data_IF_430155729968
#
_entry.id   IF_430155729968
#
_cell.length_a   1.000
_cell.length_b   1.000
_cell.length_c   1.000
_cell.angle_alpha   90.00
_cell.angle_beta   90.00
_cell.angle_gamma   90.00
#
_symmetry.space_group_name_H-M   'P 1'
#
loop_
_entity.id
_entity.type
_entity.pdbx_description
1 polymer ?
#
# COMPACT_ATOMS: atom_id res chain seq x y z
N UNK A 1 6.86 -7.40 13.09
CA UNK A 1 7.48 -8.67 12.56
C UNK A 1 7.56 -9.14 11.20
N UNK A 2 6.07 -9.82 10.99
CA UNK A 2 5.45 -11.11 9.83
C UNK A 2 5.54 -10.14 8.56
N UNK A 3 4.42 -9.00 8.98
CA UNK A 3 3.57 -8.18 8.23
C UNK A 3 4.87 -7.01 7.10
N UNK A 4 6.02 -6.30 7.84
CA UNK A 4 7.13 -6.05 7.43
C UNK A 4 7.92 -7.10 6.08
N UNK A 5 7.96 -8.17 6.63
CA UNK A 5 8.55 -9.64 5.31
C UNK A 5 7.69 -9.72 4.55
N UNK A 6 6.59 -9.94 4.78
CA UNK A 6 5.12 -10.10 3.93
C UNK A 6 5.45 -8.71 3.00
N UNK A 7 4.85 -7.40 2.96
CA UNK A 7 5.62 -6.29 2.58
C UNK A 7 6.36 -6.30 1.52
N UNK A 8 7.76 -6.58 2.14
CA UNK A 8 8.97 -6.43 1.56
C UNK A 8 9.11 -7.58 0.80
N UNK A 9 8.72 -8.87 0.43
CA UNK A 9 8.47 -9.85 -0.46
C UNK A 9 7.11 -9.46 -1.35
N UNK A 10 6.54 -8.92 -1.14
CA UNK A 10 5.95 -8.10 -2.06
C UNK A 10 5.96 -7.48 -3.18
N UNK A 11 6.84 -6.44 -2.29
CA UNK A 11 7.72 -5.42 -3.43
C UNK A 11 8.70 -5.62 -4.19
N UNK A 12 9.64 -6.43 -3.08
CA UNK A 12 10.44 -7.37 -4.05
C UNK A 12 10.12 -7.90 -5.52
N UNK A 13 8.97 -8.69 -5.23
CA UNK A 13 8.44 -9.85 -6.15
C UNK A 13 7.70 -8.60 -7.63
N UNK A 14 7.42 -7.69 -7.27
CA UNK A 14 6.64 -6.56 -7.84
C UNK A 14 8.04 -5.96 -8.48
N UNK A 15 8.79 -5.19 -7.98
CA UNK A 15 9.72 -4.36 -8.34
C UNK A 15 10.63 -5.30 -9.43
N UNK A 16 11.16 -6.44 -8.93
CA UNK A 16 12.24 -7.66 -10.01
C UNK A 16 11.80 -7.94 -11.77
N UNK A 17 10.68 -7.72 -11.93
CA UNK A 17 9.30 -7.74 -12.90
C UNK A 17 9.13 -6.71 -13.21
N UNK A 18 9.07 -5.66 -12.50
CA UNK A 18 8.62 -4.55 -12.92
C UNK A 18 7.16 -4.73 -13.20
N UNK A 19 6.00 -5.30 -12.43
CA UNK A 19 4.66 -5.53 -13.38
C UNK A 19 3.82 -5.85 -12.25
N UNK A 20 2.78 -5.37 -12.44
CA UNK A 20 1.56 -5.23 -11.56
C UNK A 20 0.35 -6.04 -11.87
N UNK A 21 0.36 -6.96 -12.84
CA UNK A 21 -0.80 -8.09 -13.31
C UNK A 21 -1.04 -8.94 -12.18
N UNK A 22 -1.66 -9.90 -12.30
CA UNK A 22 -2.91 -10.40 -11.47
C UNK A 22 -1.25 -11.59 -11.26
N UNK A 23 -1.09 -12.48 -9.91
CA UNK A 23 -0.04 -12.98 -9.37
C UNK A 23 -0.91 -14.16 -8.33
N UNK A 24 -1.03 -15.13 -8.16
CA UNK A 24 -1.45 -15.89 -7.04
C UNK A 24 -1.12 -16.03 -5.61
N UNK A 25 0.40 -16.01 -6.32
CA UNK A 25 1.25 -16.02 -5.49
C UNK A 25 1.39 -14.49 -4.43
N UNK A 26 1.16 -13.91 -4.94
CA UNK A 26 1.15 -12.36 -4.09
C UNK A 26 -0.13 -11.96 -3.62
N UNK A 27 -1.31 -13.31 -3.82
CA UNK A 27 -2.53 -12.86 -3.57
C UNK A 27 -2.90 -13.16 -2.62
N UNK A 28 -1.75 -14.63 -2.28
CA UNK A 28 -1.66 -15.79 -1.17
C UNK A 28 -1.05 -14.70 -0.45
N UNK A 29 -0.24 -13.76 -0.07
CA UNK A 29 0.61 -13.09 0.15
C UNK A 29 -0.08 -11.91 1.17
N UNK A 30 -0.82 -11.40 0.47
CA UNK A 30 -1.65 -10.20 0.56
C UNK A 30 -2.86 -10.25 1.44
N UNK A 31 -3.45 -11.51 1.04
CA UNK A 31 -4.63 -12.40 2.08
C UNK A 31 -4.46 -12.49 3.59
N UNK A 32 -3.06 -12.79 3.71
CA UNK A 32 -1.73 -13.02 4.81
C UNK A 32 -1.89 -12.03 5.46
N UNK A 33 -1.16 -11.13 4.49
CA UNK A 33 -1.48 -9.92 5.30
C UNK A 33 -2.54 -8.55 5.69
N UNK A 34 -3.83 -8.63 4.96
CA UNK A 34 -4.59 -8.55 6.04
C UNK A 34 -5.46 -8.96 7.00
N UNK A 35 -5.07 -10.28 7.16
CA UNK A 35 -5.20 -11.41 8.66
C UNK A 35 -4.70 -10.35 9.88
N UNK A 36 -3.23 -10.64 9.03
CA UNK A 36 -2.22 -10.17 10.12
C UNK A 36 -2.34 -8.15 10.44
N UNK A 37 -2.80 -7.39 10.07
CA UNK A 37 -3.12 -6.14 9.99
C UNK A 37 -4.52 -6.04 10.81
N UNK A 38 -5.77 -7.00 10.91
CA UNK A 38 -6.38 -7.07 11.62
C UNK A 38 -6.25 -7.46 13.24
N UNK A 39 -5.38 -8.00 13.23
CA UNK A 39 -4.90 -8.29 14.69
C UNK A 39 -3.46 -7.55 15.13
N UNK A 40 -3.42 -6.24 14.11
CA UNK A 40 -2.56 -5.29 14.95
C UNK A 40 -3.38 -3.95 15.74
N UNK A 41 -2.97 -4.23 17.34
CA UNK A 41 -3.59 -2.99 17.82
C UNK A 41 -3.45 -1.85 17.68
N UNK A 42 -2.05 -1.43 18.12
CA UNK A 42 -1.28 -0.07 18.58
C UNK A 42 0.20 0.00 16.90
N UNK A 43 0.77 -1.60 16.36
CA UNK A 43 2.09 -0.74 15.70
C UNK A 43 1.27 -1.01 13.88
N UNK A 44 1.32 0.20 13.56
CA UNK A 44 1.29 0.78 12.19
C UNK A 44 2.28 1.17 11.46
N UNK A 45 2.87 0.33 10.62
CA UNK A 45 4.59 0.76 10.17
C UNK A 45 4.12 1.22 8.68
N UNK A 46 4.17 2.47 8.10
CA UNK A 46 3.92 3.03 6.80
C UNK A 46 4.00 2.42 5.69
N UNK A 47 5.36 1.73 5.64
CA UNK A 47 5.70 0.95 4.30
C UNK A 47 4.84 0.27 4.15
N UNK A 48 4.76 -1.29 5.47
CA UNK A 48 4.16 -2.26 4.94
C UNK A 48 2.11 -1.41 4.39
N UNK A 49 1.82 -1.03 4.89
CA UNK A 49 0.60 -0.41 4.70
C UNK A 49 0.27 0.35 3.36
N UNK A 50 1.28 1.23 2.81
CA UNK A 50 1.76 1.14 1.02
C UNK A 50 1.87 0.04 0.41
N UNK A 51 2.76 -0.69 0.97
CA UNK A 51 2.70 -1.97 -0.34
C UNK A 51 1.63 -2.92 -0.24
N UNK A 52 0.65 -2.91 0.82
CA UNK A 52 -0.44 -3.97 0.61
C UNK A 52 -1.46 -2.90 0.27
N UNK A 53 -1.55 -1.87 0.26
CA UNK A 53 -2.78 -1.09 0.05
C UNK A 53 -2.29 -1.13 -1.84
N UNK A 54 -1.03 -0.84 -2.14
CA UNK A 54 -1.12 -0.70 -3.48
C UNK A 54 -1.53 -2.08 -4.65
N UNK A 55 -1.58 -2.86 -3.42
CA UNK A 55 -2.44 -4.93 -3.67
C UNK A 55 -3.92 -4.58 -3.70
N UNK A 56 -4.42 -3.33 -3.57
CA UNK A 56 -6.00 -3.63 -3.16
C UNK A 56 -6.53 -2.95 -4.95
N UNK A 57 -7.13 -4.50 -5.09
CA UNK A 57 -7.46 -4.21 -6.70
C UNK A 57 -9.49 -4.35 -6.91
N UNK A 58 -9.96 -4.24 -5.36
CA UNK A 58 -11.13 -4.16 -5.46
C UNK A 58 -11.54 -3.38 -4.13
N UNK A 59 -13.25 -2.64 -3.93
CA UNK A 59 -13.09 -1.34 -2.95
C UNK A 59 -13.41 -1.99 -1.61
N UNK A 60 -14.00 -3.12 -1.47
CA UNK A 60 -13.84 -3.69 -0.32
C UNK A 60 -12.33 -3.91 0.82
N UNK A 61 -11.52 -4.23 -0.57
CA UNK A 61 -9.66 -4.01 0.05
C UNK A 61 -9.40 -2.93 0.18
N UNK A 62 -9.69 -1.72 -0.61
CA UNK A 62 -9.69 0.03 -0.17
C UNK A 62 -10.32 0.37 1.26
N UNK A 63 -11.08 -0.14 1.17
CA UNK A 63 -12.03 0.21 2.22
C UNK A 63 -11.13 -0.26 3.29
N UNK A 64 -10.79 -1.57 3.74
CA UNK A 64 -9.85 -2.17 5.08
C UNK A 64 -8.40 -1.13 5.05
N UNK A 65 -7.71 -1.27 4.00
CA UNK A 65 -6.68 -0.10 4.25
C UNK A 65 -7.00 1.16 4.94
N UNK A 66 -7.98 2.35 4.32
CA UNK A 66 -8.29 3.48 4.81
C UNK A 66 -8.84 2.97 6.56
N UNK A 67 -9.59 2.07 6.58
CA UNK A 67 -9.79 1.86 8.24
C UNK A 67 -8.84 1.91 9.24
N UNK A 68 -7.95 1.01 8.56
CA UNK A 68 -6.57 0.31 9.37
C UNK A 68 -5.57 2.09 9.52
N UNK A 69 -5.51 3.02 8.18
CA UNK A 69 -5.07 4.09 8.13
C UNK A 69 -5.65 5.21 9.00
N UNK A 70 -7.02 5.23 9.02
CA UNK A 70 -7.82 5.84 9.99
C UNK A 70 -7.36 5.50 11.49
N UNK A 71 -7.49 3.90 12.03
CA UNK A 71 -7.35 4.07 13.11
C UNK A 71 -5.72 3.90 13.77
N UNK A 72 -4.49 3.69 12.46
CA UNK A 72 -3.58 4.14 13.01
C UNK A 72 -3.10 6.26 13.24
N UNK A 73 -3.92 7.06 12.36
CA UNK A 73 -4.25 8.83 12.74
C UNK A 73 -4.40 8.77 14.05
N UNK A 74 -5.99 8.48 14.74
CA UNK A 74 -6.29 8.35 15.68
C UNK A 74 -5.25 7.96 16.91
N UNK A 75 -4.79 6.60 16.81
CA UNK A 75 -3.82 6.40 17.95
C UNK A 75 -2.03 7.46 18.48
N UNK A 76 -2.26 8.56 16.84
CA UNK A 76 -0.91 9.01 17.69
C UNK A 76 -1.06 10.70 16.84
N UNK A 77 -0.85 11.44 17.59
CA UNK A 77 -0.78 13.02 16.67
C UNK A 77 0.17 13.30 15.95
N UNK A 78 1.56 12.45 16.42
CA UNK A 78 2.46 12.30 15.61
C UNK A 78 2.65 11.76 14.24
N UNK A 79 2.03 10.98 14.06
CA UNK A 79 1.84 9.69 12.69
C UNK A 79 0.29 10.63 12.17
N UNK A 80 -0.32 11.53 12.05
CA UNK A 80 -1.65 11.89 11.94
C UNK A 80 -1.28 12.23 10.57
N UNK A 81 -0.10 13.05 10.15
CA UNK A 81 0.32 13.98 8.66
C UNK A 81 0.63 12.70 8.13
N UNK A 82 1.70 11.35 8.12
CA UNK A 82 2.30 10.61 7.57
C UNK A 82 1.25 9.63 7.16
N UNK A 83 0.37 9.18 7.89
CA UNK A 83 -0.56 9.03 7.56
C UNK A 83 -1.80 9.10 6.42
N UNK A 84 -2.11 10.44 7.30
CA UNK A 84 -2.90 11.14 5.91
C UNK A 84 -2.35 11.34 4.37
N UNK A 85 -0.69 11.41 4.27
CA UNK A 85 0.45 11.49 3.01
C UNK A 85 0.35 10.01 2.32
N UNK A 86 0.01 9.26 3.09
CA UNK A 86 -0.03 7.90 2.39
C UNK A 86 -1.54 7.49 2.12
N UNK A 87 -2.44 7.93 3.00
CA UNK A 87 -3.92 7.87 2.06
C UNK A 87 -3.16 8.70 1.16
N UNK A 88 -3.25 9.64 0.80
CA UNK A 88 -3.16 10.18 -0.21
C UNK A 88 -2.72 9.45 -1.82
N UNK A 89 -1.48 9.49 -1.22
CA UNK A 89 -0.78 8.02 -2.18
C UNK A 89 -1.22 7.06 -2.74
N UNK A 90 -2.06 6.19 -1.87
CA UNK A 90 -2.90 4.76 -1.99
C UNK A 90 -3.74 5.58 -2.84
N UNK A 91 -4.73 6.79 -2.81
CA UNK A 91 -5.89 6.83 -3.45
C UNK A 91 -5.54 7.26 -5.05
N UNK A 92 -4.32 8.08 -4.86
CA UNK A 92 -3.81 8.49 -5.99
C UNK A 92 -3.48 7.12 -7.45
N UNK A 93 -2.65 6.57 -6.33
CA UNK A 93 -2.31 4.67 -6.78
C UNK A 93 -3.36 4.49 -7.56
N UNK A 94 -4.47 4.27 -6.44
CA UNK A 94 -5.80 3.55 -7.37
C UNK A 94 -6.64 4.24 -8.43
N UNK A 95 -6.51 5.22 -8.51
CA UNK A 95 -6.96 6.63 -9.86
C UNK A 95 -5.74 5.94 -10.76
N UNK A 96 -4.90 5.71 -10.64
CA UNK A 96 -3.80 5.24 -11.87
C UNK A 96 -4.13 3.96 -12.37
N UNK A 97 -4.30 2.87 -11.40
CA UNK A 97 -5.12 1.93 -11.78
C UNK A 97 -6.19 1.85 -12.53
N UNK A 98 -7.52 2.71 -11.88
CA UNK A 98 -8.81 2.46 -12.44
C UNK A 98 -8.62 3.33 -13.47
N UNK A 99 -7.46 3.87 -13.72
CA UNK A 99 -7.54 4.99 -15.38
C UNK A 99 -6.95 3.60 -16.24
N UNK A 100 -6.11 2.67 -16.16
CA UNK A 100 -5.34 1.77 -16.73
C UNK A 100 -6.33 0.60 -17.38
N UNK A 101 -7.69 0.65 -18.37
CA UNK A 101 -8.56 -0.01 -18.52
C UNK A 101 -8.30 -1.01 -19.30
N UNK A 102 -6.80 -0.90 -20.16
CA UNK A 102 -6.57 -1.92 -21.23
C UNK A 102 -5.28 -2.42 -21.14
N UNK A 103 -4.09 -1.89 -20.06
CA UNK A 103 -2.86 -2.35 -19.51
C UNK A 103 -2.49 -2.60 -18.20
N UNK A 104 -1.59 -3.15 -17.65
CA UNK A 104 -0.89 -3.05 -16.73
C UNK A 104 0.07 -2.08 -16.81
N UNK A 105 -0.04 -1.12 -15.55
CA UNK A 105 0.65 -0.07 -15.22
C UNK A 105 2.46 -1.07 -14.96
N UNK A 106 3.30 -0.74 -15.12
CA UNK A 106 4.24 -0.78 -14.39
C UNK A 106 4.82 -0.58 -13.24
N UNK A 107 4.83 -1.27 -11.94
CA UNK A 107 4.58 -0.94 -10.64
C UNK A 107 5.46 0.03 -10.47
N UNK A 108 7.15 -0.43 -10.29
CA UNK A 108 7.91 0.66 -9.68
C UNK A 108 7.85 2.12 -10.41
N UNK A 109 7.27 2.40 -11.99
CA UNK A 109 7.06 3.29 -12.54
C UNK A 109 5.73 4.06 -12.59
N UNK A 110 4.53 3.10 -11.98
CA UNK A 110 3.38 3.86 -11.09
C UNK A 110 3.86 4.42 -10.21
N UNK A 111 4.33 3.63 -8.50
CA UNK A 111 5.06 4.18 -7.85
C UNK A 111 5.95 5.55 -7.81
N UNK A 112 6.82 5.67 -8.72
CA UNK A 112 7.38 6.76 -8.94
C UNK A 112 6.93 7.95 -9.22
N UNK A 113 6.12 7.76 -10.13
CA UNK A 113 5.38 8.89 -10.82
C UNK A 113 4.20 9.53 -9.93
N UNK A 114 4.01 8.83 -9.31
CA UNK A 114 2.90 9.05 -8.12
C UNK A 114 3.49 9.81 -7.03
N UNK A 115 5.15 9.08 -6.17
CA UNK A 115 5.53 9.34 -5.39
C UNK A 115 6.67 10.77 -5.50
N UNK A 116 7.01 11.23 -6.66
CA UNK A 116 8.14 12.15 -7.29
C UNK A 116 6.67 13.20 -7.29
N UNK A 117 5.25 12.89 -7.80
CA UNK A 117 4.88 14.71 -7.64
C UNK A 117 4.53 15.13 -6.27
N UNK A 118 5.06 14.41 -5.39
CA UNK A 118 5.02 15.02 -4.21
C UNK A 118 6.36 16.08 -3.80
N UNK A 119 5.46 17.42 -3.76
CA UNK A 119 7.18 18.34 -3.08
C UNK A 119 8.28 18.23 -1.99
N UNK A 120 7.36 17.02 -1.10
CA UNK A 120 8.41 16.65 -0.21
C UNK A 120 8.19 15.21 -0.34
N UNK A 121 9.04 14.74 -0.38
CA UNK A 121 9.26 13.03 0.05
C UNK A 121 8.47 12.76 1.17
N UNK A 122 7.29 11.72 1.22
CA UNK A 122 6.90 11.22 2.26
C UNK A 122 7.89 10.05 2.74
N UNK A 123 7.89 10.32 4.38
CA UNK A 123 8.84 9.09 5.35
C UNK A 123 7.75 8.08 5.26
N UNK A 124 8.24 6.81 5.32
CA UNK A 124 7.44 5.18 4.73
C UNK A 124 8.22 4.16 5.89
N UNK A 125 9.20 5.31 6.96
CA UNK A 125 10.02 4.36 8.18
C UNK A 125 9.23 4.90 9.40
#
# INVERSE_FOLDING_TARGET
MELLKLAAIIYLKRASRNFSGASPQIDVMVERAYVLLDDLETFNPAFPLLIIGCEARRDGQRMRILEHIERAMKASSLRSRSMLDLQNILQHIWVQDDLAVDYDLDYLNKLDAVITSYRIMPSFV
#
